data_IF_883821204311
#
_entry.id   IF_883821204311
#
_cell.length_a   1.000
_cell.length_b   1.000
_cell.length_c   1.000
_cell.angle_alpha   90.00
_cell.angle_beta   90.00
_cell.angle_gamma   90.00
#
_symmetry.space_group_name_H-M   'P 1'
#
loop_
_entity.id
_entity.type
_entity.pdbx_description
1 polymer ?
#
# COMPACT_ATOMS: atom_id res chain seq x y z
N UNK A 1 -9.60 -11.97 -7.54
CA UNK A 1 -9.52 -12.52 -9.02
C UNK A 1 -9.66 -13.99 -8.85
N UNK A 2 -10.82 -14.55 -10.01
CA UNK A 2 -10.99 -15.85 -10.31
C UNK A 2 -10.04 -16.95 -10.87
N UNK A 3 -10.11 -18.51 -10.03
CA UNK A 3 -9.02 -19.40 -10.63
C UNK A 3 -8.79 -19.31 -12.17
N UNK A 4 -10.08 -18.69 -12.84
CA UNK A 4 -9.71 -18.86 -14.56
C UNK A 4 -8.88 -17.52 -14.83
N UNK A 5 -9.18 -16.38 -14.09
CA UNK A 5 -8.07 -15.56 -14.22
C UNK A 5 -7.00 -15.76 -14.46
N UNK A 6 -6.56 -16.35 -12.58
CA UNK A 6 -4.82 -16.53 -12.74
C UNK A 6 -4.65 -17.82 -13.78
N UNK A 7 -5.52 -18.96 -13.92
CA UNK A 7 -5.12 -19.86 -15.08
C UNK A 7 -4.08 -19.06 -16.33
N UNK A 8 -4.81 -18.22 -16.65
CA UNK A 8 -4.75 -17.64 -17.90
C UNK A 8 -3.49 -16.57 -17.84
N UNK A 9 -3.67 -16.23 -16.76
CA UNK A 9 -2.50 -15.17 -16.01
C UNK A 9 -0.98 -16.38 -16.18
N UNK A 10 -1.60 -17.80 -15.75
CA UNK A 10 -0.23 -18.65 -15.42
C UNK A 10 -0.03 -18.42 -16.83
N UNK A 11 -0.60 -19.11 -17.84
CA UNK A 11 -0.51 -19.58 -19.59
C UNK A 11 0.42 -18.26 -19.68
N UNK A 12 -0.36 -16.76 -20.17
CA UNK A 12 0.38 -16.20 -20.63
C UNK A 12 1.58 -15.28 -20.24
N UNK A 13 2.24 -15.66 -19.00
CA UNK A 13 3.35 -15.20 -17.90
C UNK A 13 4.67 -16.19 -17.94
N UNK A 14 4.26 -17.23 -18.11
CA UNK A 14 5.23 -18.50 -17.83
C UNK A 14 5.64 -18.80 -18.96
N UNK A 15 6.89 -18.04 -19.38
CA UNK A 15 7.50 -18.37 -20.62
C UNK A 15 8.99 -19.73 -20.71
N UNK A 16 9.39 -19.70 -19.47
CA UNK A 16 10.39 -20.65 -18.88
C UNK A 16 9.69 -21.84 -17.85
N UNK A 17 10.40 -22.62 -17.71
CA UNK A 17 9.86 -23.80 -17.16
C UNK A 17 9.97 -23.50 -15.33
N UNK A 18 11.05 -23.10 -15.41
CA UNK A 18 11.73 -22.89 -13.54
C UNK A 18 10.84 -21.38 -12.96
N UNK A 19 9.88 -20.72 -14.01
CA UNK A 19 9.38 -19.22 -13.30
C UNK A 19 8.43 -19.84 -12.62
N UNK A 20 8.05 -19.15 -11.74
CA UNK A 20 7.18 -18.91 -10.51
C UNK A 20 6.37 -17.70 -10.95
N UNK A 21 4.89 -17.66 -10.64
CA UNK A 21 3.92 -16.87 -10.10
C UNK A 21 3.15 -16.76 -9.01
N UNK A 22 2.98 -16.28 -8.23
CA UNK A 22 2.31 -15.86 -7.10
C UNK A 22 1.12 -14.28 -7.00
N UNK A 23 0.20 -14.83 -6.48
CA UNK A 23 -0.81 -13.49 -6.91
C UNK A 23 -1.31 -13.17 -5.66
N UNK A 24 -1.07 -12.08 -5.86
CA UNK A 24 -1.20 -11.05 -4.03
C UNK A 24 -2.64 -9.87 -4.59
N UNK A 25 -2.85 -9.86 -3.29
CA UNK A 25 -3.94 -8.74 -3.20
C UNK A 25 -3.26 -7.51 -2.49
N UNK A 26 -3.69 -6.18 -2.19
CA UNK A 26 -3.26 -5.03 -1.35
C UNK A 26 -4.77 -4.97 -0.58
N UNK A 27 -4.75 -4.95 0.87
CA UNK A 27 -5.75 -4.76 2.01
C UNK A 27 -5.46 -3.80 2.84
N UNK A 28 -6.65 -2.36 2.60
CA UNK A 28 -5.96 -1.41 3.52
C UNK A 28 -6.14 -2.27 5.33
N UNK A 29 -5.33 -1.66 6.10
CA UNK A 29 -5.92 -2.14 7.68
C UNK A 29 -6.65 -1.33 8.24
N UNK A 30 -6.65 -1.07 9.55
CA UNK A 30 -7.24 -0.04 10.12
C UNK A 30 -6.36 1.26 10.24
N UNK A 31 -6.99 2.30 10.10
CA UNK A 31 -5.98 3.33 10.49
C UNK A 31 -5.30 3.61 11.31
N UNK A 32 -4.36 4.60 11.87
CA UNK A 32 -3.58 4.55 13.14
C UNK A 32 -2.79 5.66 12.71
N UNK A 33 -2.69 6.09 14.29
CA UNK A 33 -1.97 7.74 14.13
C UNK A 33 -0.35 7.42 13.93
N UNK A 34 0.20 8.15 13.56
CA UNK A 34 1.48 8.27 13.05
C UNK A 34 2.57 8.66 14.53
N UNK A 35 1.65 9.41 15.45
CA UNK A 35 2.38 9.80 16.50
C UNK A 35 1.57 9.13 17.29
N UNK A 36 0.57 8.61 17.73
CA UNK A 36 -0.03 7.87 19.11
C UNK A 36 -0.76 6.79 18.34
N UNK A 37 0.63 5.66 18.45
CA UNK A 37 0.20 3.96 17.77
C UNK A 37 -1.07 3.53 18.48
N UNK A 38 -1.63 3.76 19.91
CA UNK A 38 -2.33 2.95 20.30
C UNK A 38 -3.84 3.72 20.13
N UNK A 39 -3.97 4.86 19.00
CA UNK A 39 -5.18 5.62 17.95
C UNK A 39 -5.28 4.96 17.36
N UNK A 40 -6.85 4.32 17.16
CA UNK A 40 -7.42 4.35 15.81
C UNK A 40 -8.11 4.95 15.28
N UNK A 41 -9.01 5.19 14.26
CA UNK A 41 -10.18 5.45 13.54
C UNK A 41 -10.79 4.31 13.64
N UNK A 42 -12.84 5.36 14.16
CA UNK A 42 -13.69 4.25 14.27
C UNK A 42 -14.60 4.22 12.93
N UNK A 43 -15.25 3.28 12.36
CA UNK A 43 -16.18 3.61 11.41
C UNK A 43 -17.28 4.16 11.88
N UNK A 44 -17.33 5.28 10.61
CA UNK A 44 -18.34 6.39 10.65
C UNK A 44 -17.64 7.55 10.91
N UNK A 45 -16.28 7.11 11.44
CA UNK A 45 -15.39 9.40 11.53
C UNK A 45 -16.15 10.24 10.97
N UNK A 46 -16.04 11.11 11.10
CA UNK A 46 -15.52 12.21 10.08
C UNK A 46 -13.96 12.58 9.78
N UNK A 47 -13.70 12.49 8.10
CA UNK A 47 -12.36 12.74 7.85
C UNK A 47 -12.08 13.59 6.60
N UNK A 48 -11.34 14.23 6.90
CA UNK A 48 -10.53 15.04 5.63
C UNK A 48 -9.65 14.23 5.13
N UNK A 49 -9.98 13.70 3.68
CA UNK A 49 -9.22 13.00 3.14
C UNK A 49 -7.61 14.11 2.70
N UNK A 50 -6.63 13.87 2.69
CA UNK A 50 -5.73 14.35 2.25
C UNK A 50 -4.60 13.18 1.61
N UNK A 51 -3.88 13.58 0.53
CA UNK A 51 -3.27 12.73 -0.26
C UNK A 51 -2.12 12.90 -1.66
N UNK A 52 -1.03 12.82 -1.60
CA UNK A 52 -0.14 13.52 -3.09
C UNK A 52 0.52 11.80 -3.40
N UNK A 53 -0.21 10.91 -4.16
CA UNK A 53 -0.02 9.78 -4.53
C UNK A 53 -0.66 10.43 -6.07
N UNK A 54 -0.01 9.40 -7.29
CA UNK A 54 -0.19 8.96 -8.57
C UNK A 54 -2.15 8.77 -8.53
N UNK A 55 -2.62 7.72 -7.20
CA UNK A 55 -4.15 7.26 -7.92
C UNK A 55 -4.58 7.47 -6.68
N UNK A 56 -5.37 8.76 -6.44
CA UNK A 56 -5.56 8.98 -4.91
C UNK A 56 -7.17 8.97 -5.31
N UNK A 57 -7.89 8.67 -6.57
CA UNK A 57 -9.60 8.02 -6.79
C UNK A 57 -9.65 7.01 -6.02
N UNK A 58 -8.93 6.02 -6.36
CA UNK A 58 -8.90 4.37 -5.57
C UNK A 58 -8.75 4.75 -3.82
N UNK A 59 -7.98 5.30 -3.37
CA UNK A 59 -7.84 5.75 -1.93
C UNK A 59 -9.21 5.92 -1.63
N UNK A 60 -9.60 7.59 -2.12
CA UNK A 60 -10.65 8.10 -1.72
C UNK A 60 -11.94 6.99 -1.65
N UNK A 61 -12.09 5.86 -3.01
CA UNK A 61 -12.86 5.15 -3.10
C UNK A 61 -12.91 4.18 -1.69
N UNK A 62 -12.26 3.93 -1.47
CA UNK A 62 -11.72 2.89 0.05
C UNK A 62 -12.35 3.62 1.08
N UNK A 63 -11.73 4.65 1.52
CA UNK A 63 -11.92 5.60 2.43
C UNK A 63 -13.62 6.01 2.99
N UNK A 64 -14.11 6.17 1.65
CA UNK A 64 -15.56 6.13 1.94
C UNK A 64 -16.40 4.90 2.37
N UNK A 65 -15.74 3.99 2.66
CA UNK A 65 -16.80 2.43 2.43
C UNK A 65 -16.74 2.78 3.97
N UNK A 66 -15.98 3.26 4.98
CA UNK A 66 -15.68 2.81 6.16
C UNK A 66 -15.82 4.49 7.04
N UNK A 67 -15.79 5.37 6.21
CA UNK A 67 -15.81 6.32 7.00
C UNK A 67 -16.30 7.87 6.37
N UNK A 68 -16.68 8.76 7.09
CA UNK A 68 -17.56 10.26 6.36
C UNK A 68 -16.69 11.18 6.41
N UNK A 69 -16.14 11.13 4.61
CA UNK A 69 -15.22 12.07 3.90
C UNK A 69 -16.65 13.17 4.36
N UNK A 70 -15.68 14.29 4.86
CA UNK A 70 -16.59 15.36 4.74
C UNK A 70 -15.58 16.86 4.01
N UNK A 71 -14.19 16.49 4.05
CA UNK A 71 -13.44 17.30 2.62
C UNK A 71 -11.97 16.66 2.36
N UNK A 72 -11.80 17.32 1.19
CA UNK A 72 -10.54 16.47 0.52
C UNK A 72 -9.27 17.66 0.24
N UNK A 73 -8.06 17.14 0.41
CA UNK A 73 -7.04 18.18 -0.06
C UNK A 73 -6.36 16.69 -0.55
N UNK A 74 -6.36 17.05 -2.60
CA UNK A 74 -5.42 16.16 -3.21
C UNK A 74 -4.67 16.83 -3.89
N UNK A 75 -3.66 16.17 -3.52
CA UNK A 75 -2.02 17.57 -4.13
C UNK A 75 -1.69 16.01 -5.23
N UNK A 76 -0.30 16.85 -5.75
CA UNK A 76 0.09 16.17 -7.33
C UNK A 76 0.66 15.13 -6.40
N UNK A 77 1.08 13.97 -7.19
CA UNK A 77 2.32 12.76 -6.86
C UNK A 77 3.66 13.69 -6.46
N UNK A 78 4.13 12.92 -5.75
CA UNK A 78 5.68 13.22 -4.85
C UNK A 78 5.80 14.90 -4.51
N UNK A 79 4.39 15.19 -4.02
CA UNK A 79 4.12 16.39 -3.15
C UNK A 79 4.94 16.53 -1.88
N UNK A 80 5.64 18.16 -2.23
CA UNK A 80 6.44 18.59 -0.48
C UNK A 80 5.54 19.81 0.07
N UNK A 81 5.15 18.87 0.99
CA UNK A 81 4.52 19.47 2.36
C UNK A 81 4.83 21.06 2.37
N UNK A 82 4.30 21.95 2.10
CA UNK A 82 4.24 23.44 2.09
C UNK A 82 3.69 24.09 3.84
N UNK A 83 4.51 25.14 4.13
CA UNK A 83 3.45 26.32 5.07
C UNK A 83 2.42 26.20 4.77
N UNK A 84 1.33 26.33 3.64
CA UNK A 84 0.20 26.98 2.91
C UNK A 84 -0.41 25.71 2.73
N UNK A 85 0.23 24.56 2.99
CA UNK A 85 -0.35 23.14 2.74
C UNK A 85 -1.20 22.82 4.27
N UNK A 86 -0.33 23.42 5.11
CA UNK A 86 -0.51 22.86 6.39
C UNK A 86 -1.90 24.39 6.94
N UNK A 87 -1.14 24.81 6.76
CA UNK A 87 -2.61 26.03 7.13
C UNK A 87 -3.88 26.06 6.42
N UNK A 88 -3.72 25.58 5.21
CA UNK A 88 -4.65 25.18 4.27
C UNK A 88 -5.68 24.18 5.04
N UNK A 89 -5.00 23.03 5.57
CA UNK A 89 -5.48 21.98 6.40
C UNK A 89 -5.90 22.24 7.22
N UNK A 90 -5.69 23.53 8.48
CA UNK A 90 -6.08 24.13 9.76
C UNK A 90 -7.10 24.25 9.61
N UNK A 91 -6.96 25.21 8.37
CA UNK A 91 -8.75 25.87 7.89
C UNK A 91 -9.80 24.75 7.33
N UNK A 92 -9.34 23.40 7.20
CA UNK A 92 -10.63 22.72 6.83
C UNK A 92 -10.96 22.18 8.32
N UNK A 93 -9.52 22.16 9.46
CA UNK A 93 -9.94 21.63 10.65
C UNK A 93 -11.23 22.95 11.33
N UNK A 94 -10.93 23.77 11.27
CA UNK A 94 -11.85 24.73 11.85
C UNK A 94 -13.55 24.90 10.99
N UNK A 95 -13.70 24.34 10.05
CA UNK A 95 -14.59 24.02 9.22
C UNK A 95 -15.66 22.86 9.53
N UNK A 96 -14.36 21.99 10.30
CA UNK A 96 -15.22 20.38 10.22
C UNK A 96 -14.13 20.29 11.59
N UNK A 97 -14.97 20.80 12.55
CA UNK A 97 -14.16 20.66 13.97
C UNK A 97 -14.20 19.12 14.56
N UNK A 98 -14.67 18.25 14.15
CA UNK A 98 -15.15 16.77 14.95
C UNK A 98 -14.30 15.86 13.38
N UNK A 99 -13.42 16.68 12.84
CA UNK A 99 -13.03 15.51 11.71
C UNK A 99 -11.83 15.59 11.76
N UNK A 100 -11.22 14.31 11.69
CA UNK A 100 -9.48 13.89 11.95
C UNK A 100 -9.34 13.63 10.32
N UNK A 101 -7.54 13.53 10.07
CA UNK A 101 -7.02 13.53 8.91
C UNK A 101 -7.17 12.29 8.47
N UNK A 102 -7.21 11.77 7.36
CA UNK A 102 -6.54 10.54 7.29
C UNK A 102 -6.27 10.47 6.04
N UNK A 103 -4.64 10.09 5.82
CA UNK A 103 -3.76 10.12 4.99
C UNK A 103 -3.42 8.54 4.31
N UNK A 104 -2.61 8.40 3.01
CA UNK A 104 -1.39 7.51 3.18
C UNK A 104 -0.41 7.18 3.90
N UNK A 105 0.40 6.25 3.97
CA UNK A 105 1.36 5.75 4.69
C UNK A 105 2.49 6.68 4.02
N UNK A 106 2.65 6.61 2.87
CA UNK A 106 3.66 7.79 2.25
C UNK A 106 3.74 8.55 2.72
N UNK A 107 2.45 9.29 2.53
CA UNK A 107 2.16 11.02 3.12
C UNK A 107 2.41 10.76 4.72
N UNK A 108 1.85 10.37 5.46
CA UNK A 108 2.40 10.47 6.91
C UNK A 108 3.67 10.04 7.33
N UNK A 109 4.44 9.70 6.32
CA UNK A 109 6.17 9.31 6.88
C UNK A 109 6.41 10.51 6.20
N UNK A 110 6.22 11.45 5.25
CA UNK A 110 6.94 12.58 4.89
C UNK A 110 6.53 13.95 5.69
N UNK A 111 5.14 13.88 6.38
CA UNK A 111 4.81 14.42 7.64
C UNK A 111 5.40 14.29 8.60
N UNK A 112 5.44 13.02 9.33
CA UNK A 112 5.98 12.87 10.30
C UNK A 112 7.59 13.35 10.96
N UNK A 113 8.22 13.17 9.71
CA UNK A 113 9.42 13.82 9.41
C UNK A 113 9.74 15.17 9.80
N UNK A 114 8.81 16.09 9.16
CA UNK A 114 8.00 17.81 9.18
C UNK A 114 8.13 18.13 10.73
N UNK A 115 9.78 18.82 10.73
CA UNK A 115 9.27 19.79 12.56
C UNK A 115 8.30 20.75 12.27
N UNK A 116 7.52 21.14 11.14
CA UNK A 116 6.50 21.97 11.14
C UNK A 116 5.59 21.74 11.41
N UNK A 117 5.18 20.56 11.67
CA UNK A 117 3.52 19.93 11.67
C UNK A 117 3.12 20.71 12.88
N UNK A 118 2.24 21.43 12.87
CA UNK A 118 1.45 21.62 13.94
C UNK A 118 0.61 20.67 15.15
N UNK A 119 0.66 20.99 16.28
CA UNK A 119 0.33 19.60 17.29
C UNK A 119 -1.14 19.46 16.79
N UNK A 120 -2.09 20.32 16.44
CA UNK A 120 -3.47 19.81 16.23
C UNK A 120 -3.60 19.07 14.73
N UNK A 121 -2.96 19.04 14.12
CA UNK A 121 -2.71 17.92 12.97
C UNK A 121 -2.03 16.81 13.73
N UNK A 122 -0.88 17.13 14.11
CA UNK A 122 -0.40 15.47 14.89
C UNK A 122 -1.39 14.69 15.58
N UNK A 123 -2.47 15.90 16.23
CA UNK A 123 -3.42 15.36 17.36
C UNK A 123 -4.54 14.12 16.66
N UNK A 124 -5.00 14.78 16.03
CA UNK A 124 -5.72 14.54 14.71
C UNK A 124 -5.92 13.42 13.09
N UNK A 125 -3.87 13.24 13.55
CA UNK A 125 -3.24 12.68 11.63
C UNK A 125 -3.82 11.50 12.25
N UNK A 126 -4.71 10.39 11.09
CA UNK A 126 -4.44 8.85 10.95
C UNK A 126 -4.08 8.43 9.11
N UNK A 127 -3.25 7.80 9.56
CA UNK A 127 -3.09 6.86 7.74
C UNK A 127 -3.81 5.74 8.26
N UNK A 128 -3.30 5.14 6.95
CA UNK A 128 -4.03 3.86 6.99
C UNK A 128 -3.44 3.19 5.89
N UNK A 129 -2.81 2.13 6.98
CA UNK A 129 -1.11 0.89 6.25
C UNK A 129 -1.62 -0.07 5.06
N UNK A 130 -1.29 -0.40 4.18
CA UNK A 130 -2.12 -1.36 3.15
C UNK A 130 -1.03 -2.52 3.76
N UNK A 131 -1.49 -3.51 3.73
CA UNK A 131 -0.88 -5.00 3.64
C UNK A 131 -1.13 -5.88 2.46
N UNK A 132 0.33 -6.32 2.09
CA UNK A 132 0.06 -7.67 0.85
C UNK A 132 -0.32 -8.87 1.42
N UNK A 133 -1.37 -9.22 0.82
CA UNK A 133 -1.81 -10.74 1.32
C UNK A 133 -2.36 -11.64 -0.22
N UNK A 134 -1.18 -12.68 0.04
CA UNK A 134 -1.44 -13.77 -0.98
C UNK A 134 -2.97 -14.93 -1.03
N UNK A 135 -3.23 -14.76 -2.30
CA UNK A 135 -4.48 -15.20 -2.85
C UNK A 135 -4.74 -16.73 -2.61
N UNK A 136 -5.20 -17.38 -2.73
CA UNK A 136 -5.02 -18.77 -2.10
C UNK A 136 -3.74 -19.65 -1.50
N UNK A 137 -3.43 -19.22 -0.02
CA UNK A 137 -2.66 -19.90 0.46
C UNK A 137 -1.33 -20.06 -0.21
N UNK A 138 -0.72 -19.26 -1.20
CA UNK A 138 0.41 -19.46 -1.96
C UNK A 138 1.52 -19.28 -1.01
N UNK A 139 1.34 -18.09 -0.31
CA UNK A 139 2.28 -17.61 1.34
C UNK A 139 3.30 -18.94 1.60
N UNK A 140 3.13 -20.01 1.67
CA UNK A 140 3.60 -20.94 2.45
C UNK A 140 4.60 -21.29 1.35
N UNK A 141 3.98 -21.62 0.37
CA UNK A 141 4.86 -21.91 -1.08
C UNK A 141 6.03 -20.84 -1.23
N UNK A 142 5.78 -19.88 -1.62
CA UNK A 142 6.51 -18.52 -1.42
C UNK A 142 7.49 -19.10 -0.74
N UNK A 143 7.19 -18.47 0.55
CA UNK A 143 8.34 -18.59 1.91
C UNK A 143 9.04 -19.47 1.64
N UNK A 144 8.33 -20.90 1.39
CA UNK A 144 9.09 -21.98 1.47
C UNK A 144 10.78 -21.73 0.42
N UNK A 145 9.93 -21.92 -0.78
CA UNK A 145 10.65 -21.59 -2.19
C UNK A 145 11.69 -19.91 -1.64
N UNK A 146 11.23 -19.27 -1.15
CA UNK A 146 12.51 -18.25 -1.05
C UNK A 146 13.50 -18.33 0.06
N UNK A 147 13.03 -19.31 0.65
CA UNK A 147 14.33 -19.93 2.13
C UNK A 147 15.10 -21.18 1.44
N UNK A 148 14.43 -21.50 0.49
CA UNK A 148 15.19 -22.72 -0.04
C UNK A 148 16.46 -22.07 -1.04
N UNK A 149 15.96 -21.02 -2.21
CA UNK A 149 17.12 -20.17 -2.50
C UNK A 149 17.79 -19.91 -2.02
N UNK A 150 17.49 -18.92 -0.49
CA UNK A 150 18.62 -18.08 0.55
C UNK A 150 18.85 -19.27 0.85
N UNK A 151 18.88 -20.35 1.53
CA UNK A 151 19.80 -21.56 1.97
C UNK A 151 20.78 -22.03 0.77
N UNK A 152 20.56 -21.77 -0.61
CA UNK A 152 22.02 -22.30 -1.78
C UNK A 152 21.23 -23.74 -2.10
N UNK A 153 19.55 -24.42 -1.82
CA UNK A 153 19.17 -25.82 -2.22
C UNK A 153 18.80 -25.31 -3.37
N UNK A 154 18.64 -24.23 -4.28
CA UNK A 154 18.83 -24.21 -6.00
C UNK A 154 19.91 -24.46 -6.43
N UNK A 155 20.41 -25.77 -6.91
CA UNK A 155 21.53 -25.96 -7.43
C UNK A 155 21.53 -25.36 -8.87
N UNK A 156 22.14 -23.73 -9.12
CA UNK A 156 21.99 -22.94 -10.67
C UNK A 156 22.76 -23.91 -11.38
N UNK A 157 23.70 -24.85 -11.29
CA UNK A 157 23.98 -26.40 -12.32
C UNK A 157 22.71 -26.54 -13.08
N UNK A 158 21.79 -27.16 -12.20
CA UNK A 158 20.42 -27.37 -13.05
C UNK A 158 20.03 -26.78 -13.87
N UNK A 159 20.03 -25.56 -14.19
CA UNK A 159 19.84 -24.31 -15.08
C UNK A 159 20.41 -24.26 -16.71
N UNK A 160 21.59 -25.32 -16.15
CA UNK A 160 22.65 -25.03 -17.29
C UNK A 160 22.94 -26.18 -18.08
N UNK A 161 21.69 -27.32 -18.07
CA UNK A 161 21.79 -28.86 -18.69
C UNK A 161 20.92 -28.46 -19.95
N UNK A 162 20.15 -27.86 -20.25
CA UNK A 162 19.21 -28.28 -21.76
C UNK A 162 19.68 -27.12 -22.47
N UNK A 163 20.66 -26.30 -22.77
CA UNK A 163 21.01 -25.46 -23.83
C UNK A 163 22.21 -26.12 -24.20
N UNK A 164 22.93 -27.25 -24.29
CA UNK A 164 23.89 -27.80 -25.17
C UNK A 164 23.07 -28.60 -26.44
N UNK A 165 22.24 -29.49 -26.06
CA UNK A 165 21.67 -30.60 -26.74
C UNK A 165 20.87 -29.88 -28.06
N UNK A 166 20.79 -28.47 -27.86
CA UNK A 166 19.60 -28.00 -29.35
C UNK A 166 20.88 -27.03 -30.52
N UNK A 167 21.53 -27.42 -30.40
CA UNK A 167 22.79 -26.76 -31.20
C UNK A 167 23.51 -27.58 -32.39
N UNK A 168 23.22 -28.85 -32.35
CA UNK A 168 23.74 -29.82 -33.42
C UNK A 168 22.89 -30.77 -33.89
N UNK A 169 21.74 -30.48 -34.19
CA UNK A 169 20.77 -30.83 -35.28
C UNK A 169 20.50 -30.14 -36.53
#
# INVERSE_FOLDING_TARGET
MSPLAQRMWRKELLKIAYQRIYFTRIVPTDAVSPFYPERRLERGDEVIVMSGIGNPKAFVKGVKKEYKVVAKMILSDHHVYSMSDLNSLQALFEKHPNAKLLTTEKDAVKLRRSRKVPAIIKERMFYQPLKVEFIEGSDQDFFGTLKDDLDGKIHLGDLTLNNEENINK
#
